data_IF_116193945643
#
_entry.id   IF_116193945643
#
_cell.length_a   1.000
_cell.length_b   1.000
_cell.length_c   1.000
_cell.angle_alpha   90.00
_cell.angle_beta   90.00
_cell.angle_gamma   90.00
#
_symmetry.space_group_name_H-M   'P 1'
#
loop_
_entity.id
_entity.type
_entity.pdbx_description
1 polymer ?
#
# COMPACT_ATOMS: atom_id res chain seq x y z
N UNK A 1 -7.65 7.75 15.22
CA UNK A 1 -7.24 7.25 13.67
C UNK A 1 -7.79 6.57 13.06
N UNK A 2 -8.07 5.36 12.87
CA UNK A 2 -8.23 4.27 12.28
C UNK A 2 -9.99 4.59 11.46
N UNK A 3 -10.84 4.98 12.75
CA UNK A 3 -12.44 5.93 12.40
C UNK A 3 -11.91 7.06 11.55
N UNK A 4 -10.92 7.91 11.90
CA UNK A 4 -10.89 9.17 10.77
C UNK A 4 -10.62 8.76 9.49
N UNK A 5 -9.94 7.66 9.07
CA UNK A 5 -8.93 7.15 7.82
C UNK A 5 -10.36 7.00 6.79
N UNK A 6 -11.27 5.70 7.78
CA UNK A 6 -12.22 5.01 7.32
C UNK A 6 -13.25 6.14 6.22
N UNK A 7 -13.65 7.08 7.90
CA UNK A 7 -14.82 8.09 7.37
C UNK A 7 -14.18 8.70 6.28
N UNK A 8 -13.06 9.31 6.19
CA UNK A 8 -12.58 9.79 5.24
C UNK A 8 -12.81 9.34 3.92
N UNK A 9 -12.52 8.41 3.74
CA UNK A 9 -12.49 6.95 2.69
C UNK A 9 -13.74 6.86 1.97
N UNK A 10 -14.60 6.62 2.77
CA UNK A 10 -16.20 6.53 2.74
C UNK A 10 -16.57 7.55 2.01
N UNK A 11 -16.43 8.74 2.74
CA UNK A 11 -17.03 10.27 2.21
C UNK A 11 -16.64 10.29 1.47
N UNK A 12 -15.26 10.34 0.68
CA UNK A 12 -14.82 10.65 -0.65
C UNK A 12 -15.35 9.64 -1.73
N UNK A 13 -15.50 8.14 -1.52
CA UNK A 13 -16.30 7.21 -2.07
C UNK A 13 -17.77 7.55 -2.62
N UNK A 14 -18.18 8.50 -1.58
CA UNK A 14 -19.16 8.58 -1.19
C UNK A 14 -19.61 9.72 -2.40
N UNK A 15 -18.71 10.99 -2.52
CA UNK A 15 -19.02 12.19 -3.04
C UNK A 15 -18.32 11.29 -4.40
N UNK A 16 -17.58 10.35 -4.77
CA UNK A 16 -17.31 10.16 -6.11
C UNK A 16 -18.47 9.22 -6.74
N UNK A 17 -19.44 8.34 -6.16
CA UNK A 17 -20.24 7.75 -6.36
C UNK A 17 -21.59 8.80 -6.47
N UNK A 18 -21.87 9.53 -6.02
CA UNK A 18 -22.73 10.75 -6.42
C UNK A 18 -23.00 11.63 -7.47
N UNK A 19 -21.47 11.81 -7.83
CA UNK A 19 -21.24 12.78 -9.29
C UNK A 19 -21.28 12.17 -10.08
N UNK A 20 -21.90 10.69 -10.39
CA UNK A 20 -21.39 9.73 -11.24
C UNK A 20 -22.99 10.01 -11.90
N UNK A 21 -24.25 9.94 -11.08
CA UNK A 21 -25.73 10.05 -11.23
C UNK A 21 -26.30 10.39 -12.63
N UNK A 22 -26.45 9.66 -14.10
CA UNK A 22 -26.74 9.47 -14.91
C UNK A 22 -26.84 7.97 -15.34
N UNK A 23 -28.68 7.84 -15.99
CA UNK A 23 -29.43 6.74 -16.18
C UNK A 23 -28.15 5.92 -17.01
N UNK A 24 -27.52 4.95 -16.96
CA UNK A 24 -27.49 3.74 -17.86
C UNK A 24 -27.57 2.10 -17.37
N UNK A 25 -27.96 1.47 -17.43
CA UNK A 25 -28.01 -0.32 -16.75
C UNK A 25 -27.00 -1.03 -16.57
N UNK A 26 -25.56 -0.13 -16.95
CA UNK A 26 -24.42 -0.75 -17.15
C UNK A 26 -23.05 0.38 -15.98
N UNK A 27 -22.86 -1.02 -15.39
CA UNK A 27 -21.51 -0.33 -14.46
C UNK A 27 -20.26 -0.17 -15.31
N UNK A 28 -20.19 1.19 -15.52
CA UNK A 28 -19.33 1.74 -16.15
C UNK A 28 -18.64 2.77 -15.38
N UNK A 29 -17.90 2.58 -14.38
CA UNK A 29 -17.10 3.54 -13.23
C UNK A 29 -16.09 4.46 -14.28
N UNK A 30 -16.22 4.47 -15.66
CA UNK A 30 -15.06 5.08 -16.23
C UNK A 30 -15.89 6.07 -17.00
N UNK A 31 -16.82 6.89 -16.66
CA UNK A 31 -17.75 7.94 -17.44
C UNK A 31 -17.51 9.39 -17.39
N UNK A 32 -16.76 9.54 -15.86
CA UNK A 32 -16.56 11.27 -15.46
C UNK A 32 -15.45 11.52 -15.75
N UNK A 33 -14.88 11.47 -16.78
CA UNK A 33 -13.39 11.95 -17.32
C UNK A 33 -12.59 13.23 -16.21
N UNK A 34 -13.25 14.18 -15.98
CA UNK A 34 -12.45 15.07 -15.22
C UNK A 34 -12.29 15.08 -13.75
N UNK A 35 -13.53 13.93 -13.34
CA UNK A 35 -13.84 14.05 -11.88
C UNK A 35 -12.57 12.66 -11.84
N UNK A 36 -12.25 12.10 -12.20
CA UNK A 36 -11.33 10.56 -12.24
C UNK A 36 -9.73 11.55 -12.05
N UNK A 37 -9.46 12.40 -12.74
CA UNK A 37 -8.53 13.22 -12.67
C UNK A 37 -8.02 13.72 -11.46
N UNK A 38 -9.19 14.71 -10.93
CA UNK A 38 -8.85 15.37 -9.30
C UNK A 38 -9.05 13.82 -8.51
N UNK A 39 -9.84 13.00 -8.50
CA UNK A 39 -9.54 11.45 -7.51
C UNK A 39 -8.15 11.31 -7.67
N UNK A 40 -7.96 11.21 -8.52
CA UNK A 40 -6.40 10.57 -8.79
C UNK A 40 -5.14 11.22 -8.12
N UNK A 41 -5.46 12.37 -8.27
CA UNK A 41 -4.35 13.56 -7.69
C UNK A 41 -4.65 13.70 -6.02
N UNK A 42 -5.67 13.38 -5.66
CA UNK A 42 -6.18 13.55 -4.23
C UNK A 42 -5.63 12.63 -3.60
N UNK A 43 -5.95 11.05 -4.34
CA UNK A 43 -5.59 10.08 -3.58
C UNK A 43 -4.23 9.30 -3.80
N UNK A 44 -3.84 9.79 -4.92
CA UNK A 44 -2.55 9.08 -5.03
C UNK A 44 -1.66 9.96 -5.46
N UNK A 45 -1.31 11.02 -6.03
CA UNK A 45 -0.31 11.72 -6.36
C UNK A 45 0.41 12.63 -5.29
N UNK A 46 -0.54 13.24 -4.63
CA UNK A 46 -0.33 14.13 -3.47
C UNK A 46 0.31 13.15 -2.12
N UNK A 47 -0.36 12.14 -1.57
CA UNK A 47 0.02 11.05 -0.67
C UNK A 47 1.21 10.43 -1.12
N UNK A 48 1.66 10.22 -2.58
CA UNK A 48 2.54 9.63 -3.00
C UNK A 48 4.31 10.52 -2.48
N UNK A 49 4.20 11.90 -3.36
CA UNK A 49 4.99 12.92 -2.83
C UNK A 49 5.22 12.54 -1.48
N UNK A 50 4.15 12.76 -0.45
CA UNK A 50 4.29 13.50 0.85
C UNK A 50 4.87 12.00 1.40
N UNK A 51 4.69 10.75 1.14
CA UNK A 51 4.98 9.60 1.34
C UNK A 51 6.69 9.31 0.61
N UNK A 52 6.46 9.68 -0.12
CA UNK A 52 8.24 9.82 -0.36
C UNK A 52 8.75 10.69 0.59
N UNK A 53 9.09 11.83 0.37
CA UNK A 53 9.24 12.93 1.27
C UNK A 53 9.92 12.30 2.69
N UNK A 54 8.74 12.26 3.19
CA UNK A 54 8.52 11.73 4.74
C UNK A 54 9.81 10.49 5.04
N UNK A 55 9.75 9.46 3.71
CA UNK A 55 10.37 8.40 3.54
C UNK A 55 11.57 8.31 3.41
N UNK A 56 12.31 9.16 2.66
CA UNK A 56 13.47 9.85 2.07
C UNK A 56 14.11 10.69 2.94
N UNK A 57 13.84 11.40 4.01
CA UNK A 57 14.03 12.20 5.51
C UNK A 57 14.04 10.38 6.96
N UNK A 58 13.28 9.89 6.46
CA UNK A 58 13.43 8.61 7.67
C UNK A 58 14.51 7.71 6.77
N UNK A 59 14.78 7.11 5.77
CA UNK A 59 16.03 6.61 5.84
C UNK A 59 17.63 7.46 5.89
N UNK A 60 17.56 8.63 5.69
CA UNK A 60 18.62 9.57 5.49
C UNK A 60 18.67 9.57 7.07
N UNK A 61 17.94 9.52 7.84
CA UNK A 61 17.96 10.01 9.20
C UNK A 61 18.68 8.29 10.02
N UNK A 62 18.40 7.24 9.27
CA UNK A 62 18.40 6.10 9.69
C UNK A 62 19.90 5.96 9.35
N UNK A 63 20.16 6.18 8.12
CA UNK A 63 21.63 6.01 7.47
C UNK A 63 22.48 7.48 8.45
N UNK A 64 22.44 8.39 8.69
CA UNK A 64 23.05 9.40 9.48
C UNK A 64 23.30 8.46 11.14
N UNK A 65 22.65 7.74 11.46
CA UNK A 65 22.85 7.20 13.33
C UNK A 65 23.20 5.97 12.65
N UNK A 66 22.98 5.24 11.94
CA UNK A 66 23.80 3.99 11.47
C UNK A 66 25.45 4.61 11.25
N UNK A 67 25.68 5.23 10.30
CA UNK A 67 27.28 5.92 10.57
C UNK A 67 27.53 6.59 11.80
N UNK A 68 26.85 7.61 12.72
CA UNK A 68 27.46 7.92 14.53
C UNK A 68 27.48 6.53 14.87
N UNK A 69 26.73 5.99 14.98
CA UNK A 69 27.02 4.76 15.95
C UNK A 69 28.09 3.52 15.29
N UNK A 70 28.97 4.09 14.01
CA UNK A 70 29.85 2.95 14.09
C UNK A 70 31.20 3.87 13.98
N UNK A 71 31.17 4.99 14.45
CA UNK A 71 32.02 5.95 14.79
C UNK A 71 32.47 5.68 16.49
N UNK A 72 30.99 5.08 16.56
CA UNK A 72 30.94 5.30 18.16
C UNK A 72 31.68 4.06 19.55
N UNK A 73 32.10 2.81 18.71
CA UNK A 73 32.15 1.29 19.03
C UNK A 73 31.09 0.81 19.62
N UNK A 74 29.54 1.64 20.02
CA UNK A 74 28.17 0.90 20.26
C UNK A 74 28.31 -0.39 19.77
N UNK A 75 27.94 -1.33 21.08
CA UNK A 75 27.05 -2.63 20.37
C UNK A 75 25.99 -2.97 19.69
N UNK A 76 26.47 -3.53 18.40
CA UNK A 76 25.03 -3.40 17.16
C UNK A 76 24.20 -3.98 17.67
N UNK A 77 23.36 -4.44 18.88
CA UNK A 77 22.31 -4.94 19.02
C UNK A 77 21.44 -4.40 19.28
N UNK A 78 21.56 -2.80 19.99
CA UNK A 78 20.38 -1.91 20.38
C UNK A 78 19.67 -1.13 19.04
N UNK A 79 20.30 -1.14 18.47
CA UNK A 79 19.43 -0.79 17.26
C UNK A 79 18.28 -1.29 15.97
N UNK A 80 18.99 -2.85 16.26
CA UNK A 80 18.83 -3.58 15.11
C UNK A 80 17.16 -4.17 14.50
N UNK A 81 16.59 -4.28 15.64
CA UNK A 81 14.89 -4.13 15.28
C UNK A 81 14.57 -2.56 14.58
N UNK A 82 14.63 -1.22 15.04
CA UNK A 82 14.04 -0.36 14.79
C UNK A 82 14.05 0.10 12.88
N UNK A 83 15.71 -0.53 12.75
CA UNK A 83 15.99 -0.42 11.43
C UNK A 83 15.31 -1.48 10.61
N UNK A 84 15.21 -2.30 11.20
CA UNK A 84 14.02 -3.94 10.56
C UNK A 84 12.93 -2.86 10.01
N UNK A 85 12.35 -2.48 11.19
CA UNK A 85 10.76 -1.98 10.88
C UNK A 85 10.74 -0.93 10.15
N UNK A 86 11.42 -0.10 10.08
CA UNK A 86 11.77 1.05 9.05
C UNK A 86 11.95 0.56 7.71
N UNK A 87 12.63 -0.41 7.69
CA UNK A 87 12.80 -0.79 6.43
C UNK A 87 11.72 -1.81 5.61
N UNK A 88 10.71 -2.60 6.30
CA UNK A 88 9.64 -3.01 6.22
C UNK A 88 9.03 -1.89 5.92
N UNK A 89 8.67 -0.56 6.32
CA UNK A 89 8.01 0.23 6.20
C UNK A 89 8.44 1.04 4.63
N UNK A 90 9.24 1.14 4.55
CA UNK A 90 9.82 1.85 3.23
C UNK A 90 9.46 0.62 2.24
N UNK A 91 9.28 -0.61 1.99
CA UNK A 91 9.64 -1.67 1.28
C UNK A 91 7.76 -1.91 0.87
N UNK A 92 6.69 -1.62 1.67
CA UNK A 92 5.70 -1.98 1.57
C UNK A 92 5.17 -0.49 0.68
N UNK A 93 5.46 0.45 1.14
CA UNK A 93 5.76 1.79 0.41
C UNK A 93 6.07 1.77 -1.14
N UNK A 94 7.55 1.17 -1.43
CA UNK A 94 7.77 0.97 -2.60
C UNK A 94 6.93 0.21 -3.42
N UNK A 95 6.82 -0.96 -3.04
CA UNK A 95 5.08 -1.83 -3.48
C UNK A 95 3.93 -1.24 -3.98
N UNK A 96 3.52 -0.40 -2.72
CA UNK A 96 2.10 0.18 -2.99
C UNK A 96 2.49 1.59 -4.48
N UNK A 97 3.53 2.17 -4.43
CA UNK A 97 3.95 2.96 -5.45
C UNK A 97 4.13 2.21 -6.87
N UNK A 98 4.75 0.96 -6.69
CA UNK A 98 4.91 0.47 -7.91
C UNK A 98 3.98 -0.60 -8.77
N UNK A 99 2.90 -0.70 -7.85
CA UNK A 99 1.68 -1.15 -7.86
C UNK A 99 0.37 -0.77 -8.63
N UNK A 100 0.31 0.28 -7.99
CA UNK A 100 -0.68 1.72 -8.39
C UNK A 100 -0.53 2.65 -9.56
N UNK A 101 1.21 2.82 -9.41
CA UNK A 101 1.78 3.91 -10.43
C UNK A 101 0.90 3.93 -11.84
N UNK A 102 1.12 2.49 -12.33
CA UNK A 102 1.41 2.20 -14.25
C UNK A 102 -0.47 2.46 -14.14
N UNK A 103 -1.70 2.38 -12.90
CA UNK A 103 -2.70 2.31 -13.31
C UNK A 103 -3.50 3.89 -12.68
N UNK A 104 -2.50 4.46 -12.02
CA UNK A 104 -2.94 6.05 -12.01
C UNK A 104 -2.42 6.82 -13.15
N UNK A 105 -1.27 6.69 -13.77
CA UNK A 105 -0.58 7.16 -14.75
C UNK A 105 -1.42 7.07 -16.45
N UNK A 106 -2.50 6.03 -16.42
CA UNK A 106 -2.77 5.60 -17.24
C UNK A 106 -4.05 5.84 -16.81
N UNK A 107 -4.35 6.17 -16.45
CA UNK A 107 -6.08 7.12 -16.10
C UNK A 107 -5.65 8.84 -16.33
N UNK A 108 -4.46 9.29 -15.94
CA UNK A 108 -4.17 10.59 -16.08
C UNK A 108 -3.99 11.10 -17.17
N UNK A 109 -3.31 10.06 -18.44
CA UNK A 109 -3.18 9.78 -19.58
C UNK A 109 -4.08 9.66 -20.53
N UNK A 110 -4.87 9.46 -20.14
CA UNK A 110 -6.24 8.55 -20.91
C UNK A 110 -7.15 10.53 -20.77
N UNK A 111 -6.70 11.06 -19.76
CA UNK A 111 -7.55 12.47 -20.16
C UNK A 111 -7.45 13.89 -21.21
N UNK A 112 -5.29 13.66 -20.80
CA UNK A 112 -5.05 14.60 -22.13
C UNK A 112 -4.93 14.15 -23.42
N UNK A 113 -5.05 12.27 -23.48
CA UNK A 113 -4.77 11.87 -24.95
C UNK A 113 -5.80 11.02 -25.50
N UNK A 114 -7.11 11.54 -25.08
CA UNK A 114 -8.06 10.17 -25.36
C UNK A 114 -7.57 9.62 -26.66
N UNK A 115 -7.47 10.19 -27.88
CA UNK A 115 -7.28 9.44 -29.22
C UNK A 115 -6.04 7.53 -29.11
N UNK A 116 -5.52 8.28 -27.91
CA UNK A 116 -4.47 7.09 -27.70
C UNK A 116 -5.10 5.65 -26.96
N UNK A 117 -6.03 6.00 -26.36
CA UNK A 117 -6.97 5.14 -25.10
C UNK A 117 -7.25 4.08 -26.22
N UNK A 118 -7.56 3.26 -27.17
CA UNK A 118 -7.51 2.14 -27.70
C UNK A 118 -7.32 1.28 -27.48
N UNK A 119 -5.58 1.58 -27.79
CA UNK A 119 -4.58 0.24 -27.61
C UNK A 119 -4.26 0.03 -26.20
N UNK A 120 -4.59 0.93 -25.14
CA UNK A 120 -4.51 1.12 -23.58
C UNK A 120 -5.28 0.24 -23.09
N UNK A 121 -6.62 -0.16 -23.97
CA UNK A 121 -7.69 -0.37 -22.78
C UNK A 121 -7.16 -2.13 -22.31
N UNK A 122 -6.05 -3.10 -23.11
CA UNK A 122 -6.38 -4.02 -22.54
C UNK A 122 -4.95 -3.91 -21.29
N UNK A 123 -4.25 -3.23 -21.50
CA UNK A 123 -2.95 -3.12 -20.64
C UNK A 123 -3.63 -2.28 -19.26
N UNK A 124 -4.76 -1.50 -19.41
CA UNK A 124 -5.55 -1.14 -17.94
C UNK A 124 -5.70 -2.22 -17.25
N UNK A 125 -6.43 -3.31 -17.83
CA UNK A 125 -6.99 -3.99 -16.90
C UNK A 125 -5.35 -5.05 -16.28
N UNK A 126 -4.78 -5.20 -16.70
CA UNK A 126 -3.39 -5.71 -16.13
C UNK A 126 -2.82 -5.09 -15.03
N UNK A 127 -2.64 -3.95 -15.35
CA UNK A 127 -2.42 -2.50 -14.49
C UNK A 127 -3.66 -2.65 -12.90
N UNK A 128 -4.68 -2.53 -13.49
CA UNK A 128 -5.40 -2.85 -12.31
C UNK A 128 -5.63 -3.91 -11.25
N UNK A 129 -5.38 -5.09 -12.10
CA UNK A 129 -4.55 -6.27 -11.50
C UNK A 129 -3.25 -6.00 -10.96
N UNK A 130 -2.40 -5.69 -11.05
CA UNK A 130 -1.03 -5.32 -10.67
C UNK A 130 -1.57 -4.32 -9.07
N UNK A 131 -2.31 -3.52 -9.54
CA UNK A 131 -2.85 -2.72 -8.49
C UNK A 131 -3.88 -3.31 -7.07
N UNK A 132 -4.32 -4.48 -7.04
CA UNK A 132 -4.60 -5.38 -6.62
C UNK A 132 -4.10 -6.47 -5.36
N UNK A 133 -2.96 -6.49 -6.40
CA UNK A 133 -1.81 -7.66 -6.01
C UNK A 133 -0.90 -6.62 -5.07
N UNK A 134 -0.73 -5.30 -4.88
CA UNK A 134 -0.50 -4.69 -3.24
C UNK A 134 -1.14 -5.33 -2.20
N UNK A 135 -2.75 -5.77 -1.95
CA UNK A 135 -3.13 -6.06 -0.99
C UNK A 135 -2.83 -7.56 -0.49
N UNK A 136 -2.37 -8.50 -1.65
CA UNK A 136 -1.93 -9.86 -1.45
C UNK A 136 -0.23 -10.17 -1.04
N UNK A 137 0.45 -9.12 -1.51
CA UNK A 137 1.99 -8.83 -1.58
C UNK A 137 2.21 -8.00 0.38
N UNK A 138 1.39 -7.43 0.85
CA UNK A 138 1.24 -7.14 2.05
C UNK A 138 1.83 -8.38 3.08
N UNK A 139 0.90 -9.25 3.38
CA UNK A 139 1.26 -10.53 4.48
C UNK A 139 2.77 -10.84 4.58
N UNK A 140 2.95 -11.08 2.89
CA UNK A 140 4.51 -11.58 2.96
C UNK A 140 5.61 -10.90 2.60
N UNK A 141 5.93 -9.56 2.67
CA UNK A 141 6.74 -8.37 3.39
C UNK A 141 6.27 -8.60 4.53
N UNK A 142 5.12 -8.71 5.65
CA UNK A 142 5.18 -8.50 7.05
C UNK A 142 5.84 -9.84 7.75
N UNK A 143 5.75 -11.26 6.70
CA UNK A 143 5.95 -12.29 7.27
C UNK A 143 7.51 -12.26 6.68
N UNK A 144 8.12 -11.66 5.86
CA UNK A 144 10.00 -11.76 5.74
C UNK A 144 10.16 -10.72 7.05
N UNK A 145 9.49 -9.85 7.07
CA UNK A 145 10.35 -8.84 8.12
C UNK A 145 10.21 -8.90 9.86
N UNK A 146 9.33 -9.41 9.96
CA UNK A 146 8.68 -9.67 11.56
C UNK A 146 9.19 -11.45 12.19
N UNK A 147 9.76 -11.16 12.92
CA UNK A 147 9.84 -12.78 13.07
C UNK A 147 9.06 -13.18 13.67
N UNK A 148 8.40 -12.34 14.23
CA UNK A 148 7.26 -12.68 15.68
C UNK A 148 6.26 -13.21 14.50
N UNK A 149 5.37 -11.70 13.67
CA UNK A 149 4.69 -12.83 12.68
C UNK A 149 4.77 -13.68 12.18
N UNK A 150 6.14 -14.11 11.46
CA UNK A 150 6.45 -15.35 10.76
C UNK A 150 6.31 -16.87 11.83
N UNK A 151 6.99 -16.62 13.04
CA UNK A 151 6.08 -17.01 14.34
C UNK A 151 4.86 -17.85 14.04
N UNK A 152 3.98 -16.91 14.13
CA UNK A 152 2.70 -16.88 14.18
C UNK A 152 1.97 -17.97 12.95
N UNK A 153 2.64 -17.07 11.79
CA UNK A 153 2.24 -17.86 10.67
C UNK A 153 2.51 -18.91 10.61
N UNK A 154 3.48 -19.44 10.72
CA UNK A 154 4.12 -20.59 10.78
C UNK A 154 3.07 -21.90 11.81
N UNK A 155 2.65 -21.32 12.49
CA UNK A 155 1.52 -21.63 13.68
C UNK A 155 0.11 -22.13 13.10
N UNK A 156 -0.28 -20.74 12.24
CA UNK A 156 -1.34 -20.74 11.84
C UNK A 156 -1.11 -22.04 10.39
N UNK A 157 -0.71 -22.16 9.76
CA UNK A 157 0.01 -22.89 8.72
C UNK A 157 -0.37 -24.46 9.21
N UNK A 158 0.70 -25.02 10.19
CA UNK A 158 1.12 -26.14 11.09
C UNK A 158 0.02 -26.60 11.68
N UNK A 159 -0.92 -25.48 11.95
CA UNK A 159 -2.51 -26.18 12.63
C UNK A 159 -2.15 -26.08 14.19
N UNK A 160 -0.59 -25.75 14.67
CA UNK A 160 -0.17 -26.00 16.23
C UNK A 160 -1.51 -25.43 17.25
N UNK A 161 -1.83 -24.35 16.51
CA UNK A 161 -2.91 -23.89 17.21
C UNK A 161 -3.93 -25.01 18.01
N UNK A 162 -4.67 -25.91 16.90
CA UNK A 162 -5.22 -26.95 16.90
C UNK A 162 -4.43 -28.45 18.27
N UNK A 163 -2.86 -28.54 17.86
CA UNK A 163 -2.52 -29.44 18.47
C UNK A 163 -1.76 -29.15 19.88
N UNK A 164 -1.64 -28.04 19.84
CA UNK A 164 -0.60 -27.61 21.46
C UNK A 164 -1.72 -28.24 22.58
N UNK A 165 -0.39 -28.26 23.62
CA UNK A 165 -1.32 -29.26 25.13
C UNK A 165 -2.04 -28.35 26.17
N UNK A 166 -2.78 -27.29 25.30
CA UNK A 166 -3.72 -26.42 25.80
C UNK A 166 -5.28 -26.60 25.33
N UNK A 167 -5.28 -28.39 24.52
CA UNK A 167 -6.75 -28.67 23.60
C UNK A 167 -7.06 -29.25 25.46
N UNK A 168 -6.83 -28.80 26.62
CA UNK A 168 -7.34 -29.25 27.52
C UNK A 168 -8.46 -28.34 28.81
N UNK A 169 -7.60 -27.12 28.25
CA UNK A 169 -8.73 -26.34 29.17
C UNK A 169 -9.64 -25.77 28.61
N UNK A 170 -10.49 -26.51 29.41
CA UNK A 170 -12.21 -26.57 29.18
C UNK A 170 -12.21 -25.09 29.71
N UNK A 171 -13.20 -24.25 28.48
CA UNK A 171 -14.02 -23.18 29.36
C UNK A 171 -14.95 -23.39 30.19
#
# INVERSE_FOLDING_TARGET
MIVISWSLATAFACVLVSGERGRETRCAITRSSKFSVVAVVFVFYIPAVVMFALYSKILLAVRKQARSIQSANVPEGVSKPERKATFMLAMVICVFLISWAPFCISITFWQFYPVLWKPLLPMLETFKFLGWLNSMLNPLIYSYSHSWFRSAFRVMLTGEIFTGPHANTRL
#
